data_IF_972423741519
#
_entry.id   IF_972423741519
#
_cell.length_a   1.000
_cell.length_b   1.000
_cell.length_c   1.000
_cell.angle_alpha   90.00
_cell.angle_beta   90.00
_cell.angle_gamma   90.00
#
_symmetry.space_group_name_H-M   'P 1'
#
loop_
_entity.id
_entity.type
_entity.pdbx_description
1 polymer ?
#
# COMPACT_ATOMS: atom_id res chain seq x y z
N UNK A 1 -32.36 -13.41 76.78
CA UNK A 1 -31.81 -12.70 75.65
C UNK A 1 -30.43 -12.21 75.28
N UNK A 2 -30.27 -13.34 74.37
CA UNK A 2 -29.35 -13.49 73.19
C UNK A 2 -29.11 -12.76 71.90
N UNK A 3 -28.24 -11.83 71.98
CA UNK A 3 -27.73 -10.97 70.67
C UNK A 3 -27.33 -11.43 70.02
N UNK A 4 -27.36 -11.81 68.80
CA UNK A 4 -26.68 -12.69 67.26
C UNK A 4 -25.54 -11.34 66.74
N UNK A 5 -24.38 -11.18 66.74
CA UNK A 5 -23.50 -10.34 66.58
C UNK A 5 -23.43 -11.20 64.94
N UNK A 6 -23.83 -10.42 63.70
CA UNK A 6 -23.44 -11.03 62.50
C UNK A 6 -22.43 -10.14 61.98
N UNK A 7 -21.59 -10.97 61.94
CA UNK A 7 -20.52 -10.34 61.30
C UNK A 7 -20.24 -10.62 59.79
N UNK A 8 -20.23 -9.44 59.03
CA UNK A 8 -20.11 -9.09 57.89
C UNK A 8 -19.17 -9.07 57.49
N UNK A 9 -18.33 -10.20 56.97
CA UNK A 9 -16.86 -10.28 55.43
C UNK A 9 -16.98 -10.27 54.42
N UNK A 10 -16.45 -8.59 54.29
CA UNK A 10 -16.09 -7.79 53.02
C UNK A 10 -14.95 -8.60 52.41
N UNK A 11 -15.17 -9.73 51.43
CA UNK A 11 -14.04 -10.42 50.77
C UNK A 11 -14.06 -8.89 49.27
N UNK A 12 -12.66 -8.27 49.92
CA UNK A 12 -12.68 -7.43 48.81
C UNK A 12 -11.44 -8.30 47.69
N UNK A 13 -12.46 -8.12 46.67
CA UNK A 13 -12.04 -9.23 44.96
C UNK A 13 -11.20 -8.12 44.22
N UNK A 14 -9.78 -8.14 44.64
CA UNK A 14 -8.83 -7.16 43.59
C UNK A 14 -9.00 -7.86 42.30
N UNK A 15 -9.66 -6.83 41.44
CA UNK A 15 -9.85 -6.79 40.45
C UNK A 15 -8.09 -6.54 39.47
N UNK A 16 -7.51 -7.56 38.88
CA UNK A 16 -6.55 -7.53 38.40
C UNK A 16 -6.32 -7.03 36.74
N UNK A 17 -6.50 -6.19 36.51
CA UNK A 17 -6.88 -5.47 35.35
C UNK A 17 -4.95 -5.79 34.69
N UNK A 18 -4.96 -6.82 34.18
CA UNK A 18 -4.57 -6.86 33.16
C UNK A 18 -4.28 -5.83 32.19
N UNK A 19 -3.31 -4.96 32.12
CA UNK A 19 -3.38 -4.01 31.40
C UNK A 19 -2.42 -4.75 29.96
N UNK A 20 -2.96 -4.82 29.40
CA UNK A 20 -2.49 -5.25 28.05
C UNK A 20 -1.68 -3.92 27.16
N UNK A 21 -0.85 -3.81 27.90
CA UNK A 21 0.31 -2.92 26.67
C UNK A 21 0.15 -3.69 25.62
N UNK A 22 -0.53 -3.21 24.19
CA UNK A 22 -0.81 -2.91 23.04
C UNK A 22 0.88 -2.71 22.68
N UNK A 23 1.97 -3.44 22.34
CA UNK A 23 2.48 -3.18 21.35
C UNK A 23 2.03 -2.57 20.44
N UNK A 24 2.53 -1.54 19.89
CA UNK A 24 1.80 -0.40 18.36
C UNK A 24 3.25 -1.28 17.89
N UNK A 25 3.20 -1.91 16.80
CA UNK A 25 3.93 -1.80 15.32
C UNK A 25 4.05 -0.73 15.05
N UNK A 26 5.58 -0.08 15.71
CA UNK A 26 6.26 1.17 14.88
C UNK A 26 7.21 1.01 14.53
N UNK A 27 7.62 1.72 13.31
CA UNK A 27 8.86 2.12 12.58
C UNK A 27 9.64 3.59 12.96
N UNK A 28 10.83 2.82 13.40
CA UNK A 28 11.92 4.16 13.90
C UNK A 28 12.30 4.70 12.87
N UNK A 29 12.51 5.79 12.13
CA UNK A 29 13.81 6.74 10.94
C UNK A 29 14.27 6.45 11.92
N UNK A 30 16.03 5.94 11.02
CA UNK A 30 17.60 6.19 11.48
C UNK A 30 17.65 6.76 10.50
N UNK A 31 19.65 7.35 10.00
CA UNK A 31 20.02 7.67 9.80
C UNK A 31 21.67 6.88 9.71
N UNK A 32 21.34 5.74 9.31
CA UNK A 32 22.82 5.34 9.29
C UNK A 32 24.22 5.77 8.75
N UNK A 33 24.91 6.32 9.38
CA UNK A 33 26.33 7.34 9.56
C UNK A 33 27.23 5.60 8.95
N UNK A 34 28.33 6.32 8.08
CA UNK A 34 29.38 5.11 7.48
C UNK A 34 30.05 4.87 9.02
N UNK A 35 31.01 3.94 8.91
CA UNK A 35 32.05 3.42 10.34
C UNK A 35 31.31 3.59 11.41
N UNK A 36 29.86 3.74 11.43
CA UNK A 36 29.19 3.78 13.13
C UNK A 36 28.05 2.68 13.08
N UNK A 37 27.66 2.30 14.33
CA UNK A 37 26.66 1.35 14.35
C UNK A 37 25.96 2.02 15.48
N UNK A 38 24.97 1.57 15.09
CA UNK A 38 23.19 2.58 15.75
C UNK A 38 22.33 0.79 16.68
N UNK A 39 22.60 1.49 18.02
CA UNK A 39 21.40 0.52 18.52
C UNK A 39 20.22 0.79 18.04
N UNK A 40 19.57 -0.64 17.48
CA UNK A 40 18.08 -0.56 17.41
C UNK A 40 17.21 -1.23 18.24
N UNK A 41 16.72 -0.48 18.92
CA UNK A 41 15.95 -0.41 19.96
C UNK A 41 14.16 -1.03 19.65
N UNK A 42 14.06 -1.92 20.15
CA UNK A 42 12.80 -2.54 19.69
C UNK A 42 12.15 -3.95 19.02
N UNK A 43 10.95 -4.46 18.77
CA UNK A 43 10.60 -5.29 18.45
C UNK A 43 10.98 -6.53 17.43
N UNK A 44 12.10 -6.03 16.81
CA UNK A 44 12.18 -6.35 15.46
C UNK A 44 13.43 -7.75 15.74
N UNK A 45 14.30 -7.71 16.39
CA UNK A 45 15.53 -8.45 16.61
C UNK A 45 15.71 -9.09 17.85
N UNK A 46 14.85 -8.17 18.84
CA UNK A 46 15.56 -7.89 19.99
C UNK A 46 15.94 -6.80 21.08
N UNK A 47 15.60 -6.50 21.86
CA UNK A 47 15.99 -5.09 22.40
C UNK A 47 17.18 -4.32 22.30
N UNK A 48 18.68 -4.85 21.99
CA UNK A 48 19.69 -4.59 21.17
C UNK A 48 20.02 -5.06 20.06
N UNK A 49 19.66 -4.95 19.32
CA UNK A 49 19.72 -5.10 18.11
C UNK A 49 20.66 -3.76 17.47
N UNK A 50 22.08 -4.31 16.69
CA UNK A 50 22.51 -2.97 16.34
C UNK A 50 22.83 -3.20 14.61
N UNK A 51 22.49 -2.02 13.93
CA UNK A 51 22.41 -2.28 12.70
C UNK A 51 24.09 -0.86 12.38
N UNK A 52 24.80 -1.35 11.04
CA UNK A 52 26.21 -1.15 11.00
C UNK A 52 26.21 -0.75 9.55
N UNK A 53 26.84 0.32 8.86
CA UNK A 53 27.01 0.54 7.62
C UNK A 53 28.79 0.49 7.90
N UNK A 54 29.61 -0.51 6.85
CA UNK A 54 30.77 -0.19 6.75
C UNK A 54 31.04 -0.99 5.53
N UNK A 55 32.04 -0.54 5.16
CA UNK A 55 32.01 -0.39 3.48
C UNK A 55 31.51 -0.54 2.68
N UNK A 56 30.27 0.71 2.87
CA UNK A 56 29.23 0.41 1.91
C UNK A 56 28.01 -0.71 1.73
N UNK A 57 28.38 -1.33 2.75
CA UNK A 57 27.68 -2.88 3.12
C UNK A 57 27.05 -2.92 4.89
N UNK A 58 25.26 -3.33 4.43
CA UNK A 58 24.68 -3.04 5.70
C UNK A 58 24.81 -4.23 6.46
N UNK A 59 24.61 -4.62 8.00
CA UNK A 59 24.70 -5.52 8.91
C UNK A 59 23.74 -5.25 9.95
N UNK A 60 23.09 -6.42 10.06
CA UNK A 60 22.74 -5.94 11.57
C UNK A 60 22.73 -7.26 12.24
N UNK A 61 23.34 -7.14 13.30
CA UNK A 61 23.58 -7.59 15.02
C UNK A 61 22.54 -7.79 15.46
N UNK A 62 22.45 -8.97 16.50
CA UNK A 62 21.06 -9.11 17.44
C UNK A 62 21.98 -9.65 18.61
N UNK A 63 21.21 -9.15 19.66
CA UNK A 63 21.67 -9.31 21.17
C UNK A 63 22.42 -10.74 21.63
N UNK A 64 22.16 -11.76 20.62
CA UNK A 64 22.99 -12.55 20.62
C UNK A 64 24.49 -12.90 19.72
N UNK A 65 24.89 -11.44 18.94
CA UNK A 65 25.88 -11.86 18.33
C UNK A 65 25.91 -12.24 17.19
N UNK A 66 24.70 -12.54 16.46
CA UNK A 66 24.44 -13.30 15.36
C UNK A 66 24.10 -11.54 14.58
N UNK A 67 25.05 -11.67 13.32
CA UNK A 67 24.64 -11.28 12.19
C UNK A 67 24.29 -11.33 10.99
N UNK A 68 23.78 -10.51 10.41
CA UNK A 68 22.69 -10.90 9.14
C UNK A 68 23.23 -9.66 8.02
N UNK A 69 23.81 -9.82 7.11
CA UNK A 69 24.29 -9.66 6.10
C UNK A 69 23.01 -8.69 4.67
N UNK A 70 22.95 -7.84 4.55
CA UNK A 70 21.78 -6.94 3.94
C UNK A 70 22.32 -7.21 2.74
N UNK A 71 21.55 -7.41 1.24
CA UNK A 71 22.38 -7.19 0.26
C UNK A 71 21.55 -5.80 -0.56
N UNK A 72 22.65 -5.14 -0.80
CA UNK A 72 22.61 -3.63 -0.93
C UNK A 72 23.56 -3.30 -1.91
N UNK A 73 23.09 -2.31 -2.62
CA UNK A 73 24.82 -1.98 -3.54
C UNK A 73 25.27 -1.09 -2.72
N UNK A 74 26.46 -0.98 -2.93
CA UNK A 74 27.35 0.04 -1.96
C UNK A 74 27.01 1.02 -1.72
N UNK A 75 27.10 1.79 -0.84
CA UNK A 75 26.65 3.02 0.16
C UNK A 75 27.42 3.70 0.30
N UNK A 76 27.82 5.02 -0.25
CA UNK A 76 29.15 5.85 -0.37
C UNK A 76 28.87 6.93 0.64
N UNK A 77 27.41 7.22 0.95
CA UNK A 77 27.17 8.39 1.88
C UNK A 77 26.23 7.58 3.05
N UNK A 78 25.56 8.22 4.24
CA UNK A 78 24.81 8.16 5.45
C UNK A 78 23.48 7.90 4.81
N UNK A 79 23.02 6.46 5.60
CA UNK A 79 21.67 5.72 4.71
C UNK A 79 20.76 6.15 5.66
N UNK A 80 19.30 6.52 5.00
CA UNK A 80 18.20 6.73 5.84
C UNK A 80 17.81 5.00 5.29
N UNK A 81 17.17 5.54 6.75
CA UNK A 81 16.60 3.57 6.86
C UNK A 81 15.04 3.76 7.87
N UNK A 82 14.20 2.92 7.77
CA UNK A 82 13.10 2.35 8.50
C UNK A 82 13.25 1.21 9.22
N UNK A 83 13.30 1.00 10.45
CA UNK A 83 13.25 -0.44 11.39
C UNK A 83 12.02 -0.35 12.32
N UNK A 84 11.70 -1.22 12.27
CA UNK A 84 10.36 -1.94 12.87
C UNK A 84 9.83 -3.23 12.27
N UNK A 85 8.58 -3.49 13.51
CA UNK A 85 8.09 -4.02 12.99
C UNK A 85 6.53 -3.80 12.33
N UNK A 86 5.92 -4.18 10.72
CA UNK A 86 4.84 -4.24 10.36
C UNK A 86 3.52 -4.36 11.27
N UNK A 87 3.75 -5.43 11.88
CA UNK A 87 2.39 -6.20 12.51
C UNK A 87 2.44 -7.13 14.24
N UNK A 88 1.56 -6.62 14.90
CA UNK A 88 1.58 -7.36 15.82
C UNK A 88 2.59 -8.47 16.59
N UNK A 89 2.29 -9.53 15.49
CA UNK A 89 2.91 -10.58 15.34
C UNK A 89 4.69 -10.35 14.97
N UNK A 90 5.20 -9.40 15.57
CA UNK A 90 6.97 -9.36 15.34
C UNK A 90 7.33 -9.58 13.81
N UNK A 91 6.70 -9.26 13.04
CA UNK A 91 7.53 -9.30 11.39
C UNK A 91 8.36 -7.81 11.20
N UNK A 92 9.78 -8.62 11.00
CA UNK A 92 10.76 -7.52 11.54
C UNK A 92 10.62 -7.07 9.66
N UNK A 93 10.92 -5.48 9.75
CA UNK A 93 10.91 -5.10 8.35
C UNK A 93 11.81 -4.31 8.56
N UNK A 94 12.88 -3.87 7.64
CA UNK A 94 13.83 -3.12 7.39
C UNK A 94 13.58 -2.61 5.71
N UNK A 95 13.95 -1.23 5.93
CA UNK A 95 13.65 -0.41 4.50
C UNK A 95 14.99 0.68 4.54
N UNK A 96 15.62 0.67 3.40
CA UNK A 96 17.00 1.64 2.95
C UNK A 96 16.59 1.94 1.91
N UNK A 97 16.90 3.63 2.19
CA UNK A 97 16.94 4.38 0.82
C UNK A 97 17.55 4.12 -0.21
N UNK A 98 17.37 3.24 -1.68
CA UNK A 98 18.23 3.39 -2.73
C UNK A 98 17.80 4.16 -3.76
N UNK A 99 17.26 5.13 -3.99
CA UNK A 99 17.05 6.54 -5.08
C UNK A 99 16.41 7.24 -4.47
N UNK A 100 16.62 8.79 -4.88
CA UNK A 100 15.61 9.94 -4.79
C UNK A 100 15.65 10.59 -6.10
N UNK A 101 15.00 11.35 -6.15
CA UNK A 101 14.45 12.51 -6.93
C UNK A 101 14.05 14.07 -6.79
N UNK A 102 13.76 14.77 -7.15
CA UNK A 102 13.00 16.15 -6.96
C UNK A 102 11.91 15.76 -5.75
N UNK A 103 11.20 14.91 -5.83
CA UNK A 103 9.51 14.58 -5.63
C UNK A 103 9.39 12.86 -5.10
N UNK A 104 10.25 12.32 -5.00
CA UNK A 104 10.10 10.97 -4.32
C UNK A 104 11.77 10.26 -4.04
N UNK A 105 11.01 9.77 -3.17
CA UNK A 105 12.38 9.05 -1.98
C UNK A 105 12.22 7.29 -2.25
N UNK A 106 12.63 7.06 -2.53
CA UNK A 106 12.50 5.02 -2.80
C UNK A 106 13.28 4.52 -2.63
N UNK A 107 12.54 3.51 -1.40
CA UNK A 107 13.35 2.43 -0.50
C UNK A 107 12.89 1.26 -1.08
N UNK A 108 14.16 0.25 -0.66
CA UNK A 108 13.77 -1.10 -1.24
C UNK A 108 13.77 -1.62 0.33
N UNK A 109 12.51 -2.63 0.46
CA UNK A 109 12.43 -3.38 1.69
C UNK A 109 12.71 -4.72 1.63
N UNK A 110 13.36 -4.89 2.83
CA UNK A 110 13.54 -6.07 3.47
C UNK A 110 12.85 -6.78 4.60
N UNK A 111 12.46 -8.19 4.47
CA UNK A 111 11.77 -8.78 5.21
C UNK A 111 12.33 -10.16 6.54
N UNK A 112 12.65 -9.93 7.28
CA UNK A 112 13.15 -11.12 8.45
C UNK A 112 12.44 -12.31 7.94
N UNK A 113 13.12 -13.37 7.47
CA UNK A 113 12.63 -14.65 7.38
C UNK A 113 13.18 -15.35 8.87
N UNK A 114 12.27 -15.52 9.49
CA UNK A 114 12.68 -16.71 10.83
C UNK A 114 12.93 -18.18 10.70
N UNK A 115 12.68 -18.90 9.47
CA UNK A 115 12.98 -20.03 9.29
C UNK A 115 14.27 -20.03 8.74
N UNK A 116 15.08 -19.38 8.01
CA UNK A 116 16.40 -18.84 7.43
C UNK A 116 17.24 -18.50 8.21
N UNK A 117 16.74 -17.25 9.34
CA UNK A 117 17.01 -16.35 10.10
C UNK A 117 17.70 -15.29 9.55
N UNK A 118 16.88 -14.78 7.94
CA UNK A 118 17.98 -14.16 7.13
C UNK A 118 17.00 -12.38 7.23
N UNK A 119 17.79 -11.32 6.53
CA UNK A 119 16.65 -10.83 5.89
C UNK A 119 16.66 -10.93 4.43
N UNK A 120 15.58 -11.02 3.53
CA UNK A 120 15.08 -11.12 2.46
C UNK A 120 15.00 -10.11 1.77
N UNK A 121 15.39 -9.64 0.21
CA UNK A 121 14.62 -8.49 -0.26
C UNK A 121 12.75 -8.92 -0.45
N UNK A 122 12.36 -8.01 -0.01
CA UNK A 122 10.41 -8.19 -0.48
C UNK A 122 9.92 -8.24 -1.46
N UNK A 123 9.80 -8.81 -2.28
CA UNK A 123 8.87 -9.49 -3.52
C UNK A 123 8.19 -7.75 -3.89
N UNK A 124 7.54 -6.82 -2.59
CA UNK A 124 7.07 -5.80 -2.99
C UNK A 124 7.85 -4.67 -3.94
N UNK A 125 9.25 -5.02 -4.14
CA UNK A 125 10.05 -4.04 -4.57
C UNK A 125 10.62 -3.01 -3.60
N UNK A 126 10.90 -1.72 -4.78
CA UNK A 126 10.87 -0.60 -4.28
C UNK A 126 8.99 -0.08 -3.66
N UNK A 127 9.38 0.80 -2.56
CA UNK A 127 8.47 1.75 -2.16
C UNK A 127 8.66 3.07 -2.08
N UNK A 128 8.00 3.73 -2.54
CA UNK A 128 8.30 5.52 -2.49
C UNK A 128 7.83 6.29 -1.50
N UNK A 129 8.22 7.30 -0.84
CA UNK A 129 7.96 8.45 0.23
C UNK A 129 7.11 7.06 0.95
N UNK A 130 7.71 6.41 2.13
CA UNK A 130 6.64 5.13 2.48
C UNK A 130 6.13 5.56 3.78
N UNK A 131 4.98 5.60 4.61
CA UNK A 131 4.40 5.19 5.56
C UNK A 131 3.74 4.33 6.09
N UNK A 132 4.45 4.07 7.25
CA UNK A 132 4.33 2.62 7.82
C UNK A 132 3.20 2.77 9.04
N UNK A 133 1.87 2.24 8.48
CA UNK A 133 0.95 1.88 9.73
C UNK A 133 -0.15 0.96 9.60
N UNK A 134 -0.87 0.46 11.01
CA UNK A 134 -2.00 -0.65 11.13
C UNK A 134 -0.79 -1.66 10.21
N UNK A 135 0.45 -2.30 10.29
CA UNK A 135 1.19 -3.32 9.58
C UNK A 135 0.95 -3.47 7.81
N UNK A 136 0.49 -2.38 7.27
CA UNK A 136 0.97 -1.84 6.09
C UNK A 136 1.52 -0.63 5.63
N UNK A 137 2.30 -1.09 4.15
CA UNK A 137 2.97 0.48 3.88
C UNK A 137 2.17 1.00 2.92
N UNK A 138 2.23 2.22 3.09
CA UNK A 138 1.55 3.10 1.92
C UNK A 138 2.80 3.76 0.95
N UNK A 139 2.84 3.84 -0.07
CA UNK A 139 3.66 4.20 -1.09
C UNK A 139 3.02 5.71 -1.65
N UNK A 140 3.36 6.78 -1.89
CA UNK A 140 2.96 7.72 -2.33
C UNK A 140 3.58 8.55 -3.49
N UNK A 141 3.72 8.18 -4.38
CA UNK A 141 4.48 9.02 -5.00
C UNK A 141 4.09 9.08 -6.66
N UNK A 142 5.01 10.39 -7.45
CA UNK A 142 4.53 11.10 -8.36
C UNK A 142 5.69 10.17 -9.69
N UNK A 143 4.37 9.89 -10.76
CA UNK A 143 5.45 9.61 -11.89
C UNK A 143 4.50 10.36 -13.06
N UNK A 144 5.07 11.22 -13.76
CA UNK A 144 5.15 12.50 -14.51
C UNK A 144 3.77 13.74 -13.97
N UNK A 145 2.56 13.75 -14.38
CA UNK A 145 1.92 14.37 -13.90
C UNK A 145 0.21 13.85 -13.18
N UNK A 146 0.82 12.67 -12.52
CA UNK A 146 0.07 11.01 -12.01
C UNK A 146 0.40 11.13 -10.55
N UNK A 147 -0.61 11.17 -10.34
CA UNK A 147 0.11 10.71 -8.33
C UNK A 147 -0.01 9.21 -8.02
N UNK A 148 0.51 8.60 -7.65
CA UNK A 148 0.00 7.16 -7.36
C UNK A 148 0.14 7.11 -6.00
N UNK A 149 -0.88 6.09 -5.04
CA UNK A 149 -1.30 5.71 -3.36
C UNK A 149 -1.09 4.65 -3.75
N UNK A 150 0.27 3.77 -3.34
CA UNK A 150 -0.35 1.93 -3.20
C UNK A 150 0.06 1.59 -1.78
N UNK A 151 -0.95 0.65 -1.69
CA UNK A 151 -1.00 -0.20 -0.69
C UNK A 151 -0.50 -1.09 -0.59
N UNK A 152 0.67 -1.64 0.80
CA UNK A 152 1.38 -2.78 0.50
C UNK A 152 0.59 -3.73 1.97
N UNK A 153 0.01 -4.70 1.57
CA UNK A 153 -0.21 -5.89 2.96
C UNK A 153 0.78 -6.91 2.86
N UNK A 154 0.70 -7.08 3.81
CA UNK A 154 1.52 -8.52 4.42
C UNK A 154 0.87 -9.84 4.37
N UNK A 155 1.61 -10.82 3.43
CA UNK A 155 1.09 -12.07 3.20
C UNK A 155 1.13 -13.00 4.49
N UNK A 156 0.65 -13.79 4.83
CA UNK A 156 0.99 -14.34 6.17
C UNK A 156 2.07 -15.81 5.49
N UNK A 157 1.04 -16.15 4.62
CA UNK A 157 1.08 -17.37 3.65
C UNK A 157 2.49 -17.16 3.41
N UNK A 158 2.57 -15.98 2.40
CA UNK A 158 3.95 -16.01 1.35
C UNK A 158 5.24 -14.82 2.15
N UNK A 159 4.55 -14.64 3.73
CA UNK A 159 5.71 -13.78 4.55
C UNK A 159 6.40 -12.95 3.90
N UNK A 160 5.16 -12.16 2.83
CA UNK A 160 5.88 -11.09 2.45
C UNK A 160 5.02 -10.14 2.20
N UNK A 161 5.22 -8.57 1.56
CA UNK A 161 4.33 -7.70 0.94
C UNK A 161 4.23 -7.94 -0.31
N UNK A 162 3.04 -7.68 -0.32
CA UNK A 162 2.30 -7.27 -1.86
C UNK A 162 1.44 -6.03 -1.88
N UNK A 163 1.41 -5.51 -3.44
CA UNK A 163 0.12 -4.62 -3.22
C UNK A 163 -0.81 -4.98 -3.24
N UNK A 164 -1.70 -4.94 -2.25
CA UNK A 164 -2.87 -5.06 -2.15
C UNK A 164 -3.88 -4.12 -2.92
N UNK A 165 -3.97 -2.77 -2.87
CA UNK A 165 -4.59 -1.85 -3.07
C UNK A 165 -3.28 -0.70 -4.03
N UNK A 166 -4.01 -0.44 -5.68
CA UNK A 166 -3.29 0.62 -6.24
C UNK A 166 -4.35 1.54 -6.44
N UNK A 167 -3.62 3.42 -6.02
CA UNK A 167 -4.34 4.21 -7.02
C UNK A 167 -3.63 4.92 -7.64
N UNK A 168 -4.59 5.10 -8.55
CA UNK A 168 -3.89 6.12 -9.91
C UNK A 168 -4.57 7.62 -9.62
N UNK A 169 -4.04 8.73 -9.28
CA UNK A 169 -4.93 9.95 -9.00
C UNK A 169 -4.41 10.62 -10.59
N UNK A 170 -5.58 10.80 -11.47
CA UNK A 170 -5.71 11.24 -12.73
C UNK A 170 -6.09 12.73 -13.05
N UNK A 171 -7.02 13.26 -12.31
CA UNK A 171 -7.74 13.92 -11.49
C UNK A 171 -8.13 14.79 -10.47
N UNK A 172 -8.41 15.87 -10.40
CA UNK A 172 -8.47 16.35 -8.59
C UNK A 172 -9.88 15.73 -7.91
N UNK A 173 -10.63 14.56 -8.72
CA UNK A 173 -12.08 14.76 -8.24
C UNK A 173 -11.90 13.22 -8.57
N UNK A 174 -10.60 12.05 -9.68
CA UNK A 174 -11.49 11.17 -9.88
C UNK A 174 -9.65 10.19 -9.48
N UNK A 175 -9.76 9.21 -9.46
CA UNK A 175 -8.64 7.96 -9.45
C UNK A 175 -8.84 6.77 -9.49
N UNK A 176 -8.52 6.04 -10.64
CA UNK A 176 -8.07 4.64 -10.82
C UNK A 176 -7.52 4.01 -9.79
N UNK A 177 -8.63 2.70 -9.06
CA UNK A 177 -8.65 1.97 -8.32
C UNK A 177 -8.35 0.27 -8.55
N UNK A 178 -7.55 -0.01 -8.24
CA UNK A 178 -7.07 -1.58 -8.49
C UNK A 178 -7.12 -2.51 -7.04
N UNK A 179 -8.13 -3.34 -6.82
CA UNK A 179 -7.74 -4.26 -5.36
C UNK A 179 -6.60 -5.63 -6.05
N UNK A 180 -5.90 -5.87 -5.14
CA UNK A 180 -5.47 -6.92 -5.65
C UNK A 180 -5.28 -7.95 -4.44
N UNK A 181 -5.23 -9.40 -4.88
CA UNK A 181 -4.90 -10.66 -3.91
C UNK A 181 -3.29 -10.98 -3.90
N UNK A 182 -2.84 -12.03 -4.03
CA UNK A 182 -1.04 -12.18 -3.56
C UNK A 182 -1.04 -12.53 -5.27
N UNK A 183 -2.07 -12.84 -6.11
CA UNK A 183 -1.67 -13.04 -7.09
C UNK A 183 -2.31 -12.42 -8.67
N UNK A 184 -2.93 -11.82 -8.34
CA UNK A 184 -3.89 -10.82 -9.19
C UNK A 184 -4.54 -9.64 -8.77
N UNK A 185 -4.87 -8.85 -9.57
CA UNK A 185 -5.52 -7.71 -8.95
C UNK A 185 -6.67 -7.63 -10.01
N UNK A 186 -8.22 -7.37 -8.95
CA UNK A 186 -9.46 -6.83 -10.23
C UNK A 186 -9.33 -6.19 -11.29
N UNK A 187 -10.06 -6.35 -12.67
CA UNK A 187 -9.92 -5.12 -13.02
C UNK A 187 -10.30 -3.20 -12.24
N UNK A 188 -9.89 -2.52 -12.63
CA UNK A 188 -9.87 -1.20 -12.90
C UNK A 188 -11.10 -0.60 -12.47
N UNK A 189 -11.46 0.13 -12.02
CA UNK A 189 -12.29 0.84 -11.78
C UNK A 189 -12.04 2.42 -11.17
N UNK A 190 -12.86 3.53 -11.86
CA UNK A 190 -12.84 4.62 -11.79
C UNK A 190 -13.40 5.22 -10.28
N UNK A 191 -13.33 5.47 -9.52
CA UNK A 191 -13.38 6.31 -7.68
C UNK A 191 -13.29 7.69 -7.67
N UNK A 192 -14.12 8.24 -6.85
CA UNK A 192 -14.15 9.55 -6.25
C UNK A 192 -12.40 9.47 -5.33
N UNK A 193 -11.92 10.67 -5.64
CA UNK A 193 -10.80 10.33 -4.67
C UNK A 193 -11.20 10.37 -3.34
N UNK A 194 -10.17 9.44 -2.89
CA UNK A 194 -10.17 8.78 -1.15
C UNK A 194 -11.28 8.23 -0.98
N UNK A 195 -12.15 7.66 -1.50
CA UNK A 195 -13.15 6.50 -1.32
C UNK A 195 -13.35 5.27 -2.61
N UNK A 196 -14.14 4.55 -1.78
CA UNK A 196 -14.26 2.69 -2.55
C UNK A 196 -15.65 2.93 -3.62
N UNK A 197 -16.19 3.89 -3.61
CA UNK A 197 -17.71 3.62 -4.47
C UNK A 197 -17.44 3.78 -5.94
N UNK A 198 -17.99 3.43 -7.14
CA UNK A 198 -17.51 3.56 -7.88
C UNK A 198 -18.15 4.45 -9.25
N UNK A 199 -17.77 5.46 -9.31
CA UNK A 199 -18.50 6.48 -10.51
C UNK A 199 -19.24 6.16 -11.30
N UNK A 200 -20.88 6.43 -11.51
CA UNK A 200 -21.46 6.35 -12.63
C UNK A 200 -21.52 7.56 -13.36
N UNK A 201 -21.87 7.38 -14.19
CA UNK A 201 -21.92 8.42 -15.39
C UNK A 201 -23.58 8.41 -16.37
N UNK A 202 -23.82 9.20 -16.72
CA UNK A 202 -25.42 9.40 -18.40
C UNK A 202 -24.75 9.40 -19.29
N UNK A 203 -25.02 9.05 -20.18
CA UNK A 203 -24.90 9.54 -21.38
C UNK A 203 -25.51 10.59 -21.65
N UNK A 204 -25.24 11.50 -21.92
CA UNK A 204 -25.33 13.00 -22.66
C UNK A 204 -25.83 13.44 -23.92
N UNK A 205 -25.51 12.71 -25.23
CA UNK A 205 -25.46 12.87 -26.28
C UNK A 205 -26.54 11.66 -27.02
N UNK A 206 -27.02 12.44 -28.00
CA UNK A 206 -28.00 10.91 -28.80
C UNK A 206 -27.94 9.87 -29.01
N UNK A 207 -26.76 9.40 -29.49
CA UNK A 207 -26.08 8.19 -29.83
C UNK A 207 -24.38 8.37 -29.51
N UNK A 208 -23.57 7.51 -28.79
CA UNK A 208 -22.34 7.29 -28.93
C UNK A 208 -21.67 5.80 -29.00
N UNK A 209 -21.25 5.60 -30.19
CA UNK A 209 -20.59 4.34 -30.25
C UNK A 209 -19.59 3.92 -29.31
N UNK A 210 -19.40 2.68 -28.87
CA UNK A 210 -18.34 1.89 -28.57
C UNK A 210 -17.37 1.89 -29.21
N UNK A 211 -16.02 2.12 -28.84
CA UNK A 211 -14.96 1.51 -29.48
C UNK A 211 -14.01 0.73 -29.06
N UNK A 212 -13.22 -0.30 -29.33
CA UNK A 212 -11.96 -0.91 -29.07
C UNK A 212 -10.71 0.05 -28.91
N UNK A 213 -9.75 -0.03 -28.11
CA UNK A 213 -8.90 0.28 -27.64
C UNK A 213 -7.77 -0.12 -27.78
N UNK A 214 -6.69 -0.42 -28.65
CA UNK A 214 -5.03 -1.19 -28.45
C UNK A 214 -4.34 -0.91 -27.73
N UNK A 215 -2.70 -1.40 -27.47
CA UNK A 215 -2.28 -0.97 -26.28
C UNK A 215 -1.61 0.62 -27.05
N UNK A 216 -1.51 0.63 -27.98
CA UNK A 216 -0.74 1.62 -29.08
C UNK A 216 -1.68 3.17 -28.90
N UNK A 217 -2.99 2.74 -28.10
CA UNK A 217 -4.11 3.68 -27.91
C UNK A 217 -4.84 4.23 -29.17
N UNK A 218 -4.31 3.40 -30.42
CA UNK A 218 -5.47 3.25 -31.80
C UNK A 218 -6.71 2.60 -31.52
N UNK A 219 -7.64 3.82 -31.70
CA UNK A 219 -9.63 3.21 -31.27
C UNK A 219 -10.05 3.06 -32.70
N UNK A 220 -10.95 1.70 -32.46
CA UNK A 220 -11.72 1.15 -33.62
C UNK A 220 -13.43 1.56 -33.17
N UNK A 221 -13.81 1.74 -34.26
CA UNK A 221 -15.37 1.93 -33.88
C UNK A 221 -16.24 0.66 -34.20
N UNK A 222 -16.73 0.33 -32.83
CA UNK A 222 -17.62 -1.03 -32.62
C UNK A 222 -19.00 -0.44 -33.41
N UNK A 223 -19.91 -1.57 -33.83
CA UNK A 223 -21.11 -1.59 -34.28
C UNK A 223 -22.23 -0.77 -32.91
N UNK A 224 -22.03 -1.62 -31.54
CA UNK A 224 -22.60 -1.17 -30.49
C UNK A 224 -22.52 0.05 -29.95
N UNK A 225 -23.73 0.34 -29.54
CA UNK A 225 -23.94 1.67 -29.28
C UNK A 225 -24.56 2.31 -27.57
N UNK A 226 -24.79 3.06 -27.58
CA UNK A 226 -25.14 3.64 -26.64
C UNK A 226 -26.18 4.88 -26.76
N UNK A 227 -27.37 5.46 -25.76
CA UNK A 227 -28.01 6.26 -26.28
C UNK A 227 -28.35 7.03 -25.17
N UNK A 228 -28.73 8.56 -25.29
CA UNK A 228 -29.04 9.36 -24.15
C UNK A 228 -29.71 9.02 -23.02
N UNK A 229 -29.38 9.36 -21.71
CA UNK A 229 -30.00 8.43 -20.48
C UNK A 229 -29.41 7.55 -20.19
N UNK A 230 -28.74 6.69 -21.02
CA UNK A 230 -27.93 5.29 -20.99
C UNK A 230 -27.22 5.75 -19.28
N UNK A 231 -26.99 4.94 -18.48
CA UNK A 231 -26.41 5.18 -16.94
C UNK A 231 -25.08 4.01 -17.49
N UNK A 232 -23.97 4.22 -16.99
CA UNK A 232 -22.90 3.60 -17.57
C UNK A 232 -22.05 3.30 -16.28
N UNK A 233 -20.90 2.66 -15.48
CA UNK A 233 -20.05 2.72 -14.57
C UNK A 233 -18.83 2.93 -15.45
N UNK A 234 -18.16 4.01 -14.78
CA UNK A 234 -16.47 4.19 -15.62
C UNK A 234 -15.64 3.24 -14.59
N UNK A 235 -14.83 2.55 -15.70
CA UNK A 235 -13.56 1.32 -15.32
C UNK A 235 -12.36 1.38 -15.33
N UNK A 236 -12.13 2.58 -16.54
CA UNK A 236 -10.76 2.51 -16.69
C UNK A 236 -10.16 4.67 -17.84
N UNK A 237 -9.09 4.69 -17.87
CA UNK A 237 -9.31 6.12 -18.55
C UNK A 237 -8.35 5.90 -19.49
N UNK A 238 -8.14 6.68 -20.71
CA UNK A 238 -7.12 6.99 -21.36
C UNK A 238 -7.14 7.72 -21.98
N UNK A 239 -5.51 8.87 -22.24
CA UNK A 239 -5.52 9.46 -23.08
C UNK A 239 -5.31 9.69 -24.35
N UNK A 240 -5.60 10.29 -25.42
CA UNK A 240 -4.79 9.89 -26.58
C UNK A 240 -5.21 11.19 -27.75
N UNK A 241 -4.17 11.48 -28.88
CA UNK A 241 -4.10 12.44 -29.17
C UNK A 241 -5.82 13.26 -29.70
N UNK A 242 -6.86 12.69 -29.41
CA UNK A 242 -7.84 13.11 -29.48
C UNK A 242 -9.07 13.27 -28.66
N UNK A 243 -7.97 13.43 -27.67
CA UNK A 243 -8.72 13.58 -25.79
C UNK A 243 -8.73 12.22 -24.57
N UNK A 244 -10.07 13.01 -23.64
CA UNK A 244 -9.56 11.77 -22.36
C UNK A 244 -11.05 10.78 -23.41
N UNK A 245 -10.73 9.74 -23.17
CA UNK A 245 -12.15 8.34 -22.85
C UNK A 245 -11.74 7.46 -22.33
N UNK A 246 -13.19 7.34 -21.98
CA UNK A 246 -13.14 6.32 -20.33
C UNK A 246 -13.61 4.68 -20.83
N UNK A 247 -13.26 4.12 -20.28
CA UNK A 247 -13.64 2.56 -20.59
C UNK A 247 -14.80 2.28 -19.68
N UNK A 248 -16.07 1.79 -20.32
CA UNK A 248 -17.46 2.02 -19.54
C UNK A 248 -17.86 0.50 -19.04
N UNK A 249 -18.83 0.24 -18.42
CA UNK A 249 -19.57 -0.60 -18.54
C UNK A 249 -20.82 -0.59 -18.22
N UNK A 250 -21.43 -0.50 -19.48
CA UNK A 250 -23.32 -0.93 -18.83
C UNK A 250 -23.85 -1.66 -19.26
N UNK A 251 -24.64 -2.13 -18.21
CA UNK A 251 -25.55 -3.19 -17.64
C UNK A 251 -26.89 -2.98 -17.73
N UNK A 252 -27.30 -3.10 -19.23
CA UNK A 252 -28.55 -3.55 -19.97
C UNK A 252 -28.44 -4.95 -20.20
N UNK A 253 -29.44 -5.58 -21.48
CA UNK A 253 -29.90 -6.12 -21.57
C UNK A 253 -28.47 -7.82 -21.83
N UNK A 254 -27.43 -6.95 -22.31
CA UNK A 254 -26.08 -7.72 -22.08
C UNK A 254 -25.17 -6.24 -21.56
N UNK A 255 -24.13 -7.00 -20.79
CA UNK A 255 -23.15 -6.69 -20.35
C UNK A 255 -22.29 -6.18 -21.46
N UNK A 256 -22.04 -5.17 -22.19
CA UNK A 256 -21.14 -4.51 -22.44
C UNK A 256 -20.42 -3.52 -22.18
N UNK A 257 -18.92 -3.91 -22.41
CA UNK A 257 -17.54 -2.96 -22.26
C UNK A 257 -17.48 -2.23 -23.10
N UNK A 258 -16.73 -0.98 -22.95
CA UNK A 258 -16.02 -0.63 -24.44
C UNK A 258 -15.44 0.99 -24.03
N UNK A 259 -14.57 2.06 -24.98
CA UNK A 259 -14.44 3.24 -24.89
C UNK A 259 -15.08 4.00 -25.00
N UNK A 260 -15.60 5.51 -24.42
CA UNK A 260 -15.99 6.16 -25.23
C UNK A 260 -15.60 7.34 -24.82
N UNK A 261 -16.03 8.40 -25.46
CA UNK A 261 -15.19 10.03 -25.44
C UNK A 261 -15.86 10.61 -24.30
N UNK A 262 -15.17 11.18 -23.55
CA UNK A 262 -15.26 11.79 -22.07
C UNK A 262 -16.84 12.88 -22.43
N UNK A 263 -16.78 13.54 -23.54
CA UNK A 263 -17.48 15.02 -23.72
C UNK A 263 -19.07 14.13 -24.49
N UNK A 264 -19.44 12.91 -24.00
CA UNK A 264 -20.30 12.18 -24.38
C UNK A 264 -21.36 11.68 -23.08
N UNK A 265 -20.33 12.01 -21.83
CA UNK A 265 -21.36 11.93 -20.77
C UNK A 265 -21.31 12.88 -19.94
N UNK A 266 -22.20 12.84 -18.96
CA UNK A 266 -22.39 13.67 -17.91
C UNK A 266 -22.08 12.59 -16.63
N UNK A 267 -20.75 12.92 -15.62
CA UNK A 267 -20.91 12.14 -14.42
C UNK A 267 -21.68 12.64 -13.08
N UNK A 268 -22.77 11.68 -12.52
CA UNK A 268 -22.99 11.70 -11.95
C UNK A 268 -22.53 12.16 -10.52
N UNK A 269 -23.38 13.47 -9.81
CA UNK A 269 -22.83 13.42 -8.24
C UNK A 269 -23.13 12.78 -7.40
#
# INVERSE_FOLDING_TARGET
>A
MMGNEVKISIACAVLLVAIYSQAHAGFKSITIQQQTSEEIGGECIGSKSKIQLLDGKVSITNEEGKTYKLSLDDQDEDLPAYLGSAQKAGVCVAAFKYAENSVNESFALFVFDQFSNEFKPSRAGLVSNPEFLDGKIFSNYKDGPTTHNDTFCYSTAKKDYYACEKREQFSELFEKREVCAETSCTAPEIVREGTVAPVEATVSTPKVNFFDMSDEAVLTERKAYLVQGNKVVLSDYRRNGDGLYYKVVYSGKVKTTGWIPENTIKINN
#
